data_IF_510745027816
#
_entry.id   IF_510745027816
#
_cell.length_a   1.000
_cell.length_b   1.000
_cell.length_c   1.000
_cell.angle_alpha   90.00
_cell.angle_beta   90.00
_cell.angle_gamma   90.00
#
_symmetry.space_group_name_H-M   'P 1'
#
loop_
_entity.id
_entity.type
_entity.pdbx_description
1 polymer ?
#
# COMPACT_ATOMS: atom_id res chain seq x y z
N UNK A 1 -8.80 -14.13 -16.49
CA UNK A 1 -8.39 -13.54 -17.70
C UNK A 1 -6.69 -14.33 -17.87
N UNK A 2 -6.84 -14.28 -19.78
CA UNK A 2 -5.30 -15.14 -20.46
C UNK A 2 -4.74 -15.09 -19.44
N UNK A 3 -3.69 -16.04 -19.85
CA UNK A 3 -1.49 -15.53 -19.26
C UNK A 3 -1.42 -14.78 -20.20
N UNK A 4 -0.82 -13.71 -20.29
CA UNK A 4 -0.03 -12.61 -21.09
C UNK A 4 1.28 -13.10 -21.35
N UNK A 5 1.78 -12.97 -22.38
CA UNK A 5 3.04 -13.57 -23.05
C UNK A 5 3.72 -12.30 -23.35
N UNK A 6 5.09 -11.88 -23.43
CA UNK A 6 5.83 -10.68 -23.81
C UNK A 6 6.44 -10.60 -24.84
N UNK A 7 6.09 -11.47 -25.45
CA UNK A 7 5.63 -11.63 -27.41
C UNK A 7 4.91 -10.74 -27.73
N UNK A 8 3.72 -10.77 -27.09
CA UNK A 8 2.82 -10.33 -27.90
C UNK A 8 2.51 -9.08 -26.95
N UNK A 9 3.46 -8.76 -26.01
CA UNK A 9 3.60 -7.09 -25.51
C UNK A 9 4.29 -6.25 -25.97
N UNK A 10 3.96 -4.78 -26.95
CA UNK A 10 5.20 -4.60 -27.14
C UNK A 10 6.02 -3.54 -26.01
N UNK A 11 7.00 -3.82 -25.04
CA UNK A 11 7.44 -3.66 -23.73
C UNK A 11 8.22 -2.19 -24.52
N UNK A 12 8.68 -1.65 -25.73
CA UNK A 12 8.88 -0.28 -25.32
C UNK A 12 7.93 0.72 -25.35
N UNK A 13 6.68 0.47 -25.82
CA UNK A 13 5.67 1.48 -25.27
C UNK A 13 4.50 1.35 -23.94
N UNK A 14 5.44 0.28 -23.04
CA UNK A 14 4.61 0.67 -22.03
C UNK A 14 5.70 1.58 -21.41
N UNK A 15 4.91 2.20 -20.27
CA UNK A 15 4.94 3.29 -19.43
C UNK A 15 4.85 2.98 -18.24
N UNK A 16 6.25 3.16 -17.51
CA UNK A 16 6.58 2.48 -16.19
C UNK A 16 5.21 3.48 -15.14
N UNK A 17 5.36 2.62 -14.80
CA UNK A 17 3.87 2.83 -13.22
C UNK A 17 4.78 4.74 -12.28
N UNK A 18 5.97 4.37 -12.43
CA UNK A 18 6.41 5.70 -11.58
C UNK A 18 8.02 6.05 -12.18
N UNK A 19 8.41 7.07 -11.69
CA UNK A 19 9.37 7.65 -12.76
C UNK A 19 11.11 7.14 -12.27
N UNK A 20 10.51 6.33 -11.58
CA UNK A 20 12.16 5.17 -11.35
C UNK A 20 11.32 3.89 -11.24
N UNK A 21 11.64 3.14 -12.56
CA UNK A 21 10.87 1.68 -12.55
C UNK A 21 11.50 0.69 -12.42
N UNK A 22 12.18 0.84 -11.03
CA UNK A 22 12.81 -0.64 -10.71
C UNK A 22 12.82 -0.41 -8.77
N UNK A 23 11.58 -1.13 -8.63
CA UNK A 23 11.72 -1.49 -7.33
C UNK A 23 12.81 -2.49 -7.30
N UNK A 24 13.19 -2.97 -6.15
CA UNK A 24 14.36 -3.76 -5.50
C UNK A 24 14.03 -5.32 -6.65
N UNK A 25 12.81 -5.57 -6.50
CA UNK A 25 12.28 -7.03 -6.91
C UNK A 25 11.41 -6.77 -8.29
N UNK A 26 11.26 -5.67 -8.86
CA UNK A 26 10.60 -5.63 -10.20
C UNK A 26 10.67 -4.24 -10.65
N UNK A 27 9.83 -3.98 -11.99
CA UNK A 27 9.46 -3.14 -12.68
C UNK A 27 8.28 -3.01 -12.86
N UNK A 28 7.03 -1.95 -12.55
CA UNK A 28 5.87 -2.23 -12.77
C UNK A 28 5.11 -1.26 -13.77
N UNK A 29 4.40 -1.48 -14.49
CA UNK A 29 4.04 -0.77 -15.90
C UNK A 29 2.43 -0.61 -16.27
N UNK A 30 2.36 0.49 -16.72
CA UNK A 30 0.80 0.44 -17.08
C UNK A 30 0.49 -0.59 -18.09
N UNK A 31 -0.18 -1.42 -18.24
CA UNK A 31 -0.92 -2.36 -19.35
C UNK A 31 -2.62 -2.46 -19.31
N UNK A 32 -3.45 -2.07 -20.55
CA UNK A 32 -4.54 -1.92 -20.51
C UNK A 32 -4.88 -1.16 -19.25
N UNK A 33 -6.33 -1.64 -18.21
CA UNK A 33 -6.78 -1.13 -17.26
C UNK A 33 -6.30 -1.42 -15.94
N UNK A 34 -4.64 -1.96 -16.23
CA UNK A 34 -3.96 -2.10 -14.79
C UNK A 34 -2.64 -2.00 -15.08
N UNK A 35 -1.97 -3.10 -14.33
CA UNK A 35 -0.25 -2.83 -14.11
C UNK A 35 0.17 -4.14 -14.49
N UNK A 36 1.26 -4.36 -15.45
CA UNK A 36 2.34 -5.96 -15.39
C UNK A 36 3.35 -5.34 -14.86
N UNK A 37 3.76 -6.34 -13.27
CA UNK A 37 4.88 -6.04 -12.25
C UNK A 37 5.69 -7.45 -13.22
N UNK A 38 7.15 -6.45 -13.38
CA UNK A 38 8.16 -7.75 -13.94
C UNK A 38 9.27 -7.76 -13.01
N UNK A 39 9.63 -9.11 -12.87
CA UNK A 39 10.82 -9.22 -11.81
C UNK A 39 11.76 -8.86 -12.61
N UNK A 40 12.96 -8.48 -11.58
CA UNK A 40 14.10 -8.17 -12.09
C UNK A 40 15.39 -9.47 -12.13
N UNK A 41 14.64 -10.50 -11.10
CA UNK A 41 15.75 -11.93 -10.77
C UNK A 41 14.82 -13.17 -11.25
N UNK A 42 15.61 -14.21 -11.52
CA UNK A 42 14.81 -15.73 -11.72
C UNK A 42 14.03 -15.74 -10.25
N UNK A 43 12.83 -15.89 -10.30
CA UNK A 43 11.41 -16.68 -9.55
C UNK A 43 11.95 -17.76 -8.89
N UNK A 44 12.60 -18.32 -7.95
CA UNK A 44 12.31 -19.49 -7.29
C UNK A 44 11.56 -20.50 -7.47
N UNK A 45 11.19 -21.95 -7.25
CA UNK A 45 9.98 -22.31 -7.27
C UNK A 45 9.21 -21.87 -5.73
N UNK A 46 9.50 -21.82 -4.83
CA UNK A 46 8.50 -20.95 -3.53
C UNK A 46 8.29 -19.26 -4.56
N UNK A 47 8.63 -18.55 -4.78
CA UNK A 47 7.99 -17.48 -5.89
C UNK A 47 6.68 -17.55 -6.44
N UNK A 48 7.35 -18.54 -7.46
CA UNK A 48 6.23 -19.18 -8.28
C UNK A 48 5.06 -19.42 -7.60
N UNK A 49 4.71 -20.63 -7.13
CA UNK A 49 3.89 -21.18 -5.74
C UNK A 49 3.00 -20.49 -5.47
N UNK A 50 3.72 -19.01 -4.71
CA UNK A 50 3.08 -18.34 -3.68
C UNK A 50 2.70 -17.26 -4.57
N UNK A 51 2.89 -17.08 -5.85
CA UNK A 51 2.28 -15.90 -6.85
C UNK A 51 0.78 -17.01 -7.41
N UNK A 52 1.04 -18.42 -7.55
CA UNK A 52 -0.22 -19.07 -8.19
C UNK A 52 -0.78 -18.78 -6.80
N UNK A 53 -0.44 -19.01 -5.93
CA UNK A 53 -1.86 -18.90 -4.51
C UNK A 53 -2.57 -17.66 -4.81
N UNK A 54 -2.07 -16.72 -5.46
CA UNK A 54 -2.75 -15.90 -4.82
C UNK A 54 -3.47 -15.07 -6.42
N UNK A 55 -3.26 -16.07 -7.07
CA UNK A 55 -4.30 -15.97 -8.76
C UNK A 55 -5.39 -15.80 -8.82
N UNK A 56 -6.18 -15.14 -9.05
CA UNK A 56 -7.37 -15.00 -9.18
C UNK A 56 -8.59 -14.81 -8.07
N UNK A 57 -7.59 -14.60 -6.80
CA UNK A 57 -8.25 -13.95 -5.43
C UNK A 57 -9.26 -13.02 -5.37
N UNK A 58 -10.43 -12.86 -4.53
CA UNK A 58 -11.10 -11.66 -4.76
C UNK A 58 -10.79 -11.14 -3.18
N UNK A 59 -10.87 -9.71 -3.51
CA UNK A 59 -10.66 -8.70 -2.24
C UNK A 59 -11.25 -7.25 -2.38
N UNK A 60 -11.60 -6.94 -1.16
CA UNK A 60 -11.94 -5.19 -1.75
C UNK A 60 -10.61 -4.08 -1.28
N UNK A 61 -10.16 -5.23 -0.67
CA UNK A 61 -8.45 -4.49 -0.02
C UNK A 61 -7.11 -4.68 -0.54
N UNK A 62 -7.08 -5.51 -1.08
CA UNK A 62 -5.64 -6.58 -1.62
C UNK A 62 -5.82 -6.57 -3.61
N UNK A 63 -4.92 -6.06 -4.01
CA UNK A 63 -5.11 -5.93 -5.43
C UNK A 63 -4.41 -7.02 -5.85
N UNK A 64 -5.29 -8.07 -5.83
CA UNK A 64 -4.33 -9.61 -6.35
C UNK A 64 -4.03 -9.75 -7.95
N UNK A 65 -2.93 -10.60 -8.03
CA UNK A 65 -3.01 -10.76 -9.30
C UNK A 65 -4.14 -11.65 -10.33
N UNK A 66 -4.57 -11.25 -11.62
CA UNK A 66 -5.03 -11.37 -12.05
C UNK A 66 -4.71 -13.07 -13.47
N UNK A 67 -3.40 -12.15 -13.96
CA UNK A 67 -3.39 -13.67 -14.81
C UNK A 67 -1.97 -13.27 -14.78
N UNK A 68 -0.78 -14.23 -15.45
CA UNK A 68 0.62 -14.74 -15.15
C UNK A 68 1.29 -14.15 -16.43
N UNK A 69 2.51 -13.61 -16.25
CA UNK A 69 3.05 -12.74 -17.40
C UNK A 69 4.54 -13.90 -17.68
N UNK A 70 4.74 -14.24 -19.01
CA UNK A 70 5.62 -15.42 -19.30
C UNK A 70 6.48 -14.98 -20.45
N UNK A 71 7.22 -14.89 -20.74
CA UNK A 71 8.85 -15.19 -22.03
C UNK A 71 8.38 -16.06 -22.16
N UNK A 72 8.15 -16.42 -23.07
CA UNK A 72 8.58 -17.72 -24.37
C UNK A 72 9.92 -18.43 -24.12
N UNK A 73 10.15 -19.33 -24.48
CA UNK A 73 11.89 -20.20 -24.18
C UNK A 73 11.31 -21.02 -24.97
N UNK A 74 12.42 -21.85 -25.38
CA UNK A 74 12.47 -22.76 -26.03
C UNK A 74 11.98 -23.95 -26.06
N UNK A 75 12.10 -24.49 -24.60
CA UNK A 75 12.08 -26.08 -24.05
C UNK A 75 10.76 -25.54 -23.20
N UNK A 76 10.61 -24.35 -22.49
CA UNK A 76 9.82 -23.81 -21.48
C UNK A 76 9.54 -22.16 -21.14
N UNK A 77 8.39 -21.66 -21.19
CA UNK A 77 8.31 -20.84 -20.61
C UNK A 77 8.29 -20.65 -19.50
N UNK A 78 8.90 -19.24 -19.26
CA UNK A 78 9.58 -18.61 -18.00
C UNK A 78 8.39 -17.36 -17.10
N UNK A 79 7.81 -18.08 -16.32
CA UNK A 79 7.27 -16.81 -15.47
C UNK A 79 8.04 -15.39 -15.37
N UNK A 80 7.48 -14.38 -15.09
CA UNK A 80 8.53 -13.04 -15.53
C UNK A 80 7.59 -12.29 -14.51
N UNK A 81 6.62 -12.34 -14.79
CA UNK A 81 5.52 -11.28 -13.49
C UNK A 81 3.83 -11.81 -13.74
N UNK A 82 3.55 -10.75 -13.07
CA UNK A 82 1.95 -10.93 -13.12
C UNK A 82 1.24 -9.66 -13.59
N UNK A 83 -0.21 -9.57 -13.67
CA UNK A 83 -1.11 -8.44 -14.23
C UNK A 83 -1.62 -8.76 -12.67
N UNK A 84 -2.45 -7.29 -12.29
CA UNK A 84 -3.23 -6.92 -11.08
C UNK A 84 -3.23 -5.46 -11.65
N UNK A 85 -5.13 -5.24 -11.50
CA UNK A 85 -5.55 -4.15 -11.45
C UNK A 85 -4.66 -3.02 -10.33
N UNK A 86 -5.59 -1.56 -11.54
CA UNK A 86 -4.88 -0.28 -11.17
C UNK A 86 -5.41 -0.09 -9.71
N UNK A 87 -4.38 0.47 -9.00
CA UNK A 87 -4.67 0.84 -7.47
C UNK A 87 -5.49 2.52 -7.98
N UNK A 88 -6.33 2.41 -7.30
CA UNK A 88 -7.04 4.06 -7.60
C UNK A 88 -6.67 4.60 -6.12
N UNK A 89 -6.51 6.03 -6.79
CA UNK A 89 -6.08 7.22 -5.69
C UNK A 89 -4.72 7.46 -5.96
N UNK A 90 -3.99 7.97 -4.93
CA UNK A 90 -2.28 8.08 -4.20
C UNK A 90 -2.06 7.13 -4.08
N UNK A 91 -1.06 6.53 -3.95
CA UNK A 91 -0.10 5.61 -2.80
C UNK A 91 0.17 7.04 -1.61
N UNK A 92 0.59 6.55 -0.63
CA UNK A 92 0.48 7.21 0.47
C UNK A 92 1.85 8.45 0.14
N UNK A 93 2.50 7.81 -0.43
CA UNK A 93 4.30 8.46 -0.56
C UNK A 93 3.78 9.73 -1.65
N UNK A 94 2.92 9.02 -2.82
CA UNK A 94 1.86 10.66 -3.68
C UNK A 94 1.72 11.17 -2.80
N UNK A 95 0.51 10.36 -2.25
CA UNK A 95 -0.33 11.65 -1.30
C UNK A 95 0.97 12.74 -0.65
N UNK A 96 1.73 12.31 0.92
CA UNK A 96 2.45 12.91 1.30
C UNK A 96 3.00 13.85 0.25
N UNK A 97 3.45 13.58 -0.97
CA UNK A 97 3.95 15.20 -1.65
C UNK A 97 3.04 15.86 -2.00
N UNK A 98 1.88 15.43 -2.62
CA UNK A 98 0.45 16.41 -2.91
C UNK A 98 0.25 17.47 -1.47
N UNK A 99 0.18 16.84 -0.07
CA UNK A 99 0.03 17.30 0.61
C UNK A 99 0.88 18.42 1.06
N UNK A 100 2.60 18.11 0.85
CA UNK A 100 3.26 19.17 1.61
C UNK A 100 3.75 20.30 0.90
N UNK A 101 2.62 19.90 -0.83
CA UNK A 101 2.76 21.13 -1.48
C UNK A 101 1.50 21.88 -2.35
N UNK A 102 0.71 21.44 -1.04
CA UNK A 102 -1.14 22.12 -0.98
C UNK A 102 -1.77 21.80 -1.96
N UNK A 103 -0.99 20.31 -2.62
CA UNK A 103 -2.02 20.29 -3.97
C UNK A 103 -3.08 19.27 -3.74
N UNK A 104 -3.19 18.66 -2.36
CA UNK A 104 -4.51 17.69 -1.87
C UNK A 104 -4.45 18.26 -0.84
N UNK A 105 -5.50 18.19 -0.01
CA UNK A 105 -6.23 17.55 1.40
C UNK A 105 -7.24 16.68 1.56
N UNK A 106 -7.02 15.85 2.94
CA UNK A 106 -7.92 14.78 3.33
C UNK A 106 -8.29 15.38 4.91
N UNK A 107 -9.30 15.46 4.78
CA UNK A 107 -9.72 15.34 6.40
C UNK A 107 -9.74 14.40 7.39
N UNK A 108 -9.45 14.40 8.80
CA UNK A 108 -9.32 13.27 9.39
C UNK A 108 -10.57 12.81 9.41
N UNK A 109 -11.62 12.99 9.55
CA UNK A 109 -12.55 13.00 9.51
C UNK A 109 -12.89 11.79 8.43
N UNK A 110 -12.66 12.18 7.47
CA UNK A 110 -12.18 10.98 5.95
C UNK A 110 -11.05 9.99 6.08
N UNK A 111 -10.13 10.10 6.85
CA UNK A 111 -9.29 8.49 6.72
C UNK A 111 -9.87 8.21 7.67
N UNK A 112 -10.73 8.35 9.14
CA UNK A 112 -11.11 7.60 10.22
C UNK A 112 -12.03 6.64 9.48
N UNK A 113 -13.26 7.21 8.39
CA UNK A 113 -14.32 6.79 8.22
C UNK A 113 -13.60 5.91 7.46
N UNK A 114 -12.99 6.12 5.98
CA UNK A 114 -12.20 5.15 5.42
C UNK A 114 -11.61 3.69 6.49
N UNK A 115 -10.58 4.12 7.49
CA UNK A 115 -9.88 3.02 7.69
C UNK A 115 -10.98 1.96 8.70
N UNK A 116 -12.43 2.52 9.58
CA UNK A 116 -13.10 2.39 10.17
C UNK A 116 -14.07 1.75 9.65
N UNK A 117 -14.87 1.99 8.47
CA UNK A 117 -16.09 1.71 8.08
C UNK A 117 -15.71 0.53 7.17
N UNK A 118 -14.24 1.00 6.27
CA UNK A 118 -14.29 -0.02 5.21
C UNK A 118 -12.95 -1.09 5.23
N UNK A 119 -12.03 -0.66 5.73
CA UNK A 119 -10.83 -0.77 5.61
C UNK A 119 -10.90 -2.26 6.50
N UNK A 120 -10.96 -1.61 8.23
CA UNK A 120 -10.89 -2.73 9.36
C UNK A 120 -11.76 -3.73 9.13
N UNK A 121 -12.89 -3.97 8.07
CA UNK A 121 -13.60 -5.16 8.47
C UNK A 121 -13.58 -5.61 7.40
N UNK A 122 -12.88 -5.13 6.06
CA UNK A 122 -12.26 -6.26 5.24
C UNK A 122 -10.90 -6.84 5.34
N UNK A 123 -10.22 -6.13 6.31
CA UNK A 123 -8.98 -6.60 6.74
C UNK A 123 -9.35 -8.15 7.85
N UNK A 124 -10.29 -7.94 8.34
CA UNK A 124 -10.33 -8.94 9.06
C UNK A 124 -10.66 -10.33 8.56
N UNK A 125 -11.63 -10.28 7.05
CA UNK A 125 -11.50 -11.46 6.67
C UNK A 125 -10.23 -12.06 5.54
N UNK A 126 -9.77 -11.25 5.58
CA UNK A 126 -8.03 -11.73 4.47
C UNK A 126 -7.59 -12.57 5.84
N UNK A 127 -7.42 -14.09 5.18
CA UNK A 127 -6.75 -15.08 5.60
C UNK A 127 -4.88 -15.01 4.55
N UNK A 128 -5.12 -14.06 5.44
CA UNK A 128 -3.19 -13.34 4.80
C UNK A 128 -2.46 -12.49 5.86
N UNK A 129 -1.22 -13.24 6.06
CA UNK A 129 -0.31 -12.60 6.39
C UNK A 129 0.40 -11.34 5.10
N UNK A 130 0.19 -10.41 5.52
CA UNK A 130 0.82 -9.29 4.97
C UNK A 130 2.12 -9.38 5.23
N UNK A 131 2.58 -9.33 3.92
CA UNK A 131 4.65 -8.87 4.14
C UNK A 131 4.76 -7.83 3.60
N UNK A 132 5.97 -7.16 4.04
CA UNK A 132 6.41 -5.67 3.75
C UNK A 132 5.68 -4.65 2.96
N UNK A 133 4.46 -4.53 4.12
CA UNK A 133 3.70 -2.75 3.77
C UNK A 133 4.24 -1.79 3.80
N UNK A 134 4.63 -0.90 2.68
CA UNK A 134 5.16 0.08 2.77
C UNK A 134 3.82 1.19 2.65
N UNK A 135 4.52 2.30 3.10
CA UNK A 135 3.88 3.64 2.21
C UNK A 135 3.80 3.56 0.68
N UNK A 136 4.76 2.41 -0.66
CA UNK A 136 4.35 3.28 -1.24
C UNK A 136 3.05 1.35 -2.21
N UNK A 137 2.91 0.87 -0.94
CA UNK A 137 1.87 -0.28 -1.51
C UNK A 137 0.89 -0.07 -0.82
N UNK A 138 0.45 0.94 -0.32
CA UNK A 138 -0.80 1.62 0.57
C UNK A 138 -1.36 2.37 -0.22
N UNK A 139 -2.45 2.61 -0.83
CA UNK A 139 -3.36 3.53 -1.33
C UNK A 139 -4.80 3.98 -0.86
N UNK A 140 -4.48 4.87 -1.12
CA UNK A 140 -5.62 6.28 -0.49
C UNK A 140 -6.67 6.51 -1.80
N UNK A 141 -8.15 6.09 -1.48
CA UNK A 141 -9.02 7.13 -2.46
C UNK A 141 -10.20 6.52 -2.18
N UNK A 142 -11.42 6.60 -1.96
CA UNK A 142 -12.95 6.00 -1.20
C UNK A 142 -12.73 4.66 -0.38
N UNK A 143 -11.54 4.27 -0.80
CA UNK A 143 -11.18 2.78 0.24
C UNK A 143 -9.29 3.02 0.71
N UNK A 144 -8.94 2.42 1.38
CA UNK A 144 -7.55 1.99 1.40
C UNK A 144 -7.20 0.36 0.82
N UNK A 145 -6.44 0.78 -0.26
CA UNK A 145 -6.02 -0.57 -1.11
C UNK A 145 -4.64 -1.18 -0.58
N UNK A 146 -4.20 -2.34 -0.63
CA UNK A 146 -3.43 -3.04 -0.71
C UNK A 146 -2.02 -3.33 -2.03
N UNK A 147 -1.18 -3.14 -2.07
CA UNK A 147 -0.46 -3.72 -3.55
C UNK A 147 0.89 -4.47 -3.16
N UNK A 148 1.41 -5.28 -4.00
CA UNK A 148 3.19 -5.75 -4.08
C UNK A 148 2.98 -6.96 -3.36
N UNK A 149 1.62 -7.94 -3.63
CA UNK A 149 1.26 -9.12 -3.07
C UNK A 149 2.36 -9.93 -3.03
N UNK A 150 3.49 -9.98 -3.57
CA UNK A 150 4.30 -11.12 -3.63
C UNK A 150 5.25 -11.42 -2.56
N UNK A 151 4.96 -10.57 -1.59
CA UNK A 151 5.21 -10.98 -0.20
C UNK A 151 3.97 -11.41 0.65
N UNK A 152 3.09 -11.36 0.27
CA UNK A 152 1.85 -11.72 1.23
C UNK A 152 1.84 -13.23 1.45
N UNK A 153 1.19 -13.78 1.94
CA UNK A 153 1.51 -15.43 2.40
C UNK A 153 -0.09 -15.71 2.66
N UNK A 154 -0.37 -16.43 2.06
CA UNK A 154 -1.54 -17.08 2.63
C UNK A 154 -1.97 -18.07 3.55
N UNK A 155 -2.42 -18.05 4.56
CA UNK A 155 -2.62 -18.46 5.77
C UNK A 155 -4.07 -19.28 6.24
N UNK A 156 -3.69 -20.90 6.49
CA UNK A 156 -4.67 -21.63 6.93
C UNK A 156 -4.82 -21.51 8.18
N UNK A 157 -3.60 -21.15 9.02
CA UNK A 157 -3.60 -20.98 10.46
C UNK A 157 -4.47 -19.38 11.14
N UNK A 158 -5.05 -18.90 10.26
CA UNK A 158 -5.10 -17.55 10.54
C UNK A 158 -5.76 -17.30 11.82
N UNK A 159 -5.38 -16.28 12.25
CA UNK A 159 -5.35 -16.17 13.95
C UNK A 159 -5.49 -14.49 14.20
N UNK A 160 -5.59 -14.15 15.52
CA UNK A 160 -5.88 -12.93 16.26
C UNK A 160 -4.06 -12.01 15.95
N UNK A 161 -3.50 -13.01 16.23
CA UNK A 161 -1.78 -12.81 16.30
C UNK A 161 -1.77 -12.33 14.64
N UNK A 162 -2.03 -13.64 13.75
CA UNK A 162 -1.88 -12.54 12.30
C UNK A 162 -2.77 -11.27 12.18
N UNK A 163 -3.88 -11.14 11.96
CA UNK A 163 -4.27 -9.85 12.18
C UNK A 163 -3.63 -8.73 13.01
N UNK A 164 -3.03 -8.84 13.89
CA UNK A 164 -2.53 -7.85 14.73
C UNK A 164 -0.94 -7.72 14.16
N UNK A 165 -0.33 -8.48 13.72
CA UNK A 165 0.57 -8.62 12.59
C UNK A 165 0.43 -7.68 11.07
N UNK A 166 -0.71 -8.15 10.71
CA UNK A 166 -1.10 -7.23 9.76
C UNK A 166 -1.43 -5.65 9.96
N UNK A 167 -2.22 -5.43 10.85
CA UNK A 167 -2.91 -4.15 11.30
C UNK A 167 -1.52 -3.13 11.85
N UNK A 168 -0.50 -3.83 12.18
CA UNK A 168 0.88 -2.98 13.18
C UNK A 168 1.48 -2.52 11.62
N UNK A 169 1.59 -3.34 10.15
CA UNK A 169 1.93 -2.55 9.65
C UNK A 169 1.76 -1.82 8.77
N UNK A 170 0.22 -2.42 8.50
CA UNK A 170 -0.44 -0.64 8.01
C UNK A 170 -0.20 0.66 8.75
N UNK A 171 -0.81 0.05 9.82
CA UNK A 171 -0.98 1.50 11.16
C UNK A 171 0.19 2.12 10.84
N UNK A 172 1.91 1.18 10.84
CA UNK A 172 3.10 2.01 10.70
C UNK A 172 3.04 2.38 9.30
N UNK A 173 2.47 2.25 8.08
CA UNK A 173 2.59 2.55 7.02
C UNK A 173 1.96 4.49 7.18
N UNK A 174 0.78 4.12 7.55
CA UNK A 174 -0.22 5.42 7.95
C UNK A 174 0.78 6.29 8.77
N UNK A 175 0.77 6.05 10.03
CA UNK A 175 1.93 6.41 10.91
C UNK A 175 3.48 7.15 9.92
N UNK A 176 3.44 6.49 9.22
CA UNK A 176 4.91 6.87 8.71
C UNK A 176 4.92 8.40 7.62
N UNK A 177 3.01 8.67 7.11
CA UNK A 177 2.51 9.95 6.49
C UNK A 177 2.61 10.76 7.45
N UNK A 178 1.90 10.37 8.74
CA UNK A 178 1.72 11.48 9.59
C UNK A 178 3.11 12.19 10.40
N UNK A 179 3.90 11.27 10.39
CA UNK A 179 5.26 11.24 11.03
C UNK A 179 6.19 12.39 9.79
N UNK A 180 5.84 12.25 8.53
CA UNK A 180 6.46 13.18 7.51
C UNK A 180 6.41 14.73 7.71
N UNK A 181 4.73 14.68 8.14
CA UNK A 181 3.92 15.52 7.82
C UNK A 181 3.97 16.41 9.48
N UNK A 182 4.09 15.79 10.47
CA UNK A 182 4.51 16.52 11.59
C UNK A 182 5.65 16.77 12.15
N UNK A 183 5.69 17.31 13.18
CA UNK A 183 7.52 17.60 14.01
C UNK A 183 8.00 16.27 14.79
N UNK A 184 9.00 16.69 14.64
CA UNK A 184 10.04 15.31 15.24
C UNK A 184 9.49 15.40 17.03
N UNK A 185 9.08 16.89 17.44
CA UNK A 185 8.70 16.79 18.88
C UNK A 185 6.77 16.19 19.19
N UNK A 186 6.04 16.11 17.87
CA UNK A 186 4.94 15.25 18.01
C UNK A 186 4.99 13.69 17.82
N UNK A 187 6.50 13.39 17.52
CA UNK A 187 6.16 11.74 17.13
C UNK A 187 5.45 10.97 18.18
N UNK A 188 4.42 10.22 17.15
CA UNK A 188 3.68 9.27 18.33
C UNK A 188 4.89 8.03 18.24
N UNK A 189 4.70 7.11 20.04
CA UNK A 189 5.51 6.13 20.00
C UNK A 189 4.85 5.30 19.09
N UNK A 190 6.23 4.36 18.87
CA UNK A 190 6.06 3.51 17.36
C UNK A 190 6.14 1.85 18.05
N UNK A 191 5.91 1.66 19.40
CA UNK A 191 5.94 0.00 20.49
C UNK A 191 4.99 -0.62 19.33
N UNK A 192 5.24 -2.06 18.98
CA UNK A 192 4.33 -2.56 18.16
C UNK A 192 3.18 -2.89 19.22
N UNK A 193 2.87 -2.86 20.07
CA UNK A 193 1.77 -3.30 21.04
C UNK A 193 0.90 -1.90 20.68
N UNK A 194 1.46 -0.41 19.95
CA UNK A 194 0.52 0.30 20.28
C UNK A 194 0.15 0.38 18.69
N UNK A 195 1.26 0.11 17.99
CA UNK A 195 0.86 0.16 16.35
C UNK A 195 -0.24 -1.17 16.06
N UNK A 196 -0.20 -2.18 17.01
CA UNK A 196 -0.85 -3.29 16.73
C UNK A 196 -2.76 -3.47 17.32
N UNK A 197 -2.89 -1.99 17.74
CA UNK A 197 -4.35 -1.59 18.07
C UNK A 197 -5.63 -1.27 17.02
N UNK A 198 -6.67 -1.84 17.06
CA UNK A 198 -7.57 -1.18 16.04
C UNK A 198 -7.67 0.42 15.90
N UNK A 199 -7.66 1.21 17.88
CA UNK A 199 -7.72 2.61 17.71
C UNK A 199 -6.62 3.21 17.37
N UNK A 200 -5.70 2.53 16.99
CA UNK A 200 -4.18 3.55 16.58
C UNK A 200 -4.72 4.90 15.92
N UNK A 201 -5.00 4.86 14.71
CA UNK A 201 -5.13 6.00 14.48
C UNK A 201 -6.20 6.69 14.91
N UNK A 202 -7.22 6.50 15.63
CA UNK A 202 -8.40 7.12 16.46
C UNK A 202 -7.60 8.20 17.66
N UNK A 203 -6.84 7.27 18.04
CA UNK A 203 -5.57 7.82 19.31
C UNK A 203 -4.85 8.64 19.04
N UNK A 204 -3.90 8.04 17.75
CA UNK A 204 -3.47 9.04 17.56
C UNK A 204 -3.26 10.30 16.97
N UNK A 205 -4.77 10.97 16.46
CA UNK A 205 -5.58 12.04 15.75
C UNK A 205 -6.09 12.78 17.04
N UNK A 206 -6.73 12.24 18.08
CA UNK A 206 -6.86 12.36 19.16
C UNK A 206 -5.24 13.53 20.15
N UNK A 207 -4.28 12.28 19.57
CA UNK A 207 -2.99 13.15 20.27
C UNK A 207 -2.52 14.60 19.94
N UNK A 208 -2.60 14.40 18.31
CA UNK A 208 -2.44 15.53 17.60
C UNK A 208 -3.24 16.46 18.28
N UNK A 209 -4.93 16.41 18.35
CA UNK A 209 -5.51 17.89 18.89
C UNK A 209 -5.54 18.27 19.91
N UNK A 210 -4.72 17.75 20.73
CA UNK A 210 -4.58 17.88 22.23
C UNK A 210 -3.04 18.64 22.00
N UNK A 211 -2.60 18.95 21.32
CA UNK A 211 -1.04 19.99 21.21
C UNK A 211 -1.69 20.49 19.78
N UNK A 212 -1.98 20.59 19.14
CA UNK A 212 -2.91 22.25 17.74
C UNK A 212 -4.06 22.61 18.46
N UNK A 213 -4.71 23.33 17.72
CA UNK A 213 -5.63 24.66 17.71
C UNK A 213 -6.73 23.31 16.69
N UNK A 214 -8.02 23.87 17.06
CA UNK A 214 -9.33 23.25 16.50
C UNK A 214 -9.12 23.77 15.13
N UNK A 215 -8.76 24.31 13.81
CA UNK A 215 -8.25 24.45 12.97
C UNK A 215 -7.83 23.17 12.26
N UNK A 216 -7.00 22.43 13.11
CA UNK A 216 -6.33 21.10 12.65
C UNK A 216 -7.09 20.08 12.22
N UNK A 217 -7.74 19.99 11.33
CA UNK A 217 -8.60 18.90 10.82
C UNK A 217 -8.44 18.03 10.07
N UNK A 218 -7.15 18.19 9.00
CA UNK A 218 -7.03 17.73 8.00
C UNK A 218 -5.15 17.49 7.85
N UNK A 219 -5.48 16.66 6.67
CA UNK A 219 -3.45 16.33 6.75
C UNK A 219 -3.16 18.24 6.00
N UNK A 220 -3.52 18.61 5.38
CA UNK A 220 -2.74 20.18 4.95
C UNK A 220 -3.14 21.24 6.12
N UNK A 221 -4.09 21.16 6.87
CA UNK A 221 -4.01 22.05 8.29
C UNK A 221 -2.90 22.04 8.86
N UNK A 222 -2.80 20.69 9.09
CA UNK A 222 -1.64 20.02 10.04
C UNK A 222 -0.27 20.66 9.85
N UNK A 223 0.00 19.90 7.95
CA UNK A 223 1.17 20.89 7.59
C UNK A 223 1.49 21.87 7.68
N UNK A 224 0.42 22.84 7.59
CA UNK A 224 0.27 24.27 7.49
C UNK A 224 0.26 24.82 9.28
N UNK A 225 -0.02 24.31 9.89
CA UNK A 225 0.22 24.45 11.39
C UNK A 225 1.78 24.13 11.66
N UNK A 226 1.85 22.88 11.41
CA UNK A 226 3.53 22.80 11.73
C UNK A 226 4.58 23.77 10.93
N UNK A 227 4.28 24.68 9.77
CA UNK A 227 4.92 26.36 8.79
C UNK A 227 5.08 27.33 9.85
N UNK A 228 3.64 27.19 10.39
CA UNK A 228 3.17 28.50 11.31
C UNK A 228 3.75 28.47 12.99
N UNK A 229 4.83 27.45 12.91
CA UNK A 229 5.64 27.05 14.31
C UNK A 229 7.13 27.92 14.11
N UNK A 230 7.23 29.19 14.70
CA UNK A 230 8.90 29.69 14.81
C UNK A 230 9.40 28.74 15.65
N UNK A 231 10.42 28.13 15.34
CA UNK A 231 11.35 27.85 15.90
C UNK A 231 12.42 28.56 16.18
N UNK A 232 12.25 29.13 17.53
CA UNK A 232 13.48 29.76 18.36
C UNK A 232 14.74 28.72 18.63
#
# INVERSE_FOLDING_TARGET
MDDIYLSDVRMKTLKPVSNKPSGVNGCCYKYKNGVIKLFNYNLTNYDKENILSHLNKESKIILWPESLVFKKGFFKDKLKGYYMPMAKGDNLIALRNKILTGKKDVSFDEILSIYYDKFLPELKKEEVLLGDVKMAHVFLSDNLSLTDTDAFDIRDDYCEKIYKCNLSQVNYSIKMLFDYIISSELRFNTSKSVLSKETFLDDMIKDISKVTDSSVNSLLTLNNYKRSIKWD
#
